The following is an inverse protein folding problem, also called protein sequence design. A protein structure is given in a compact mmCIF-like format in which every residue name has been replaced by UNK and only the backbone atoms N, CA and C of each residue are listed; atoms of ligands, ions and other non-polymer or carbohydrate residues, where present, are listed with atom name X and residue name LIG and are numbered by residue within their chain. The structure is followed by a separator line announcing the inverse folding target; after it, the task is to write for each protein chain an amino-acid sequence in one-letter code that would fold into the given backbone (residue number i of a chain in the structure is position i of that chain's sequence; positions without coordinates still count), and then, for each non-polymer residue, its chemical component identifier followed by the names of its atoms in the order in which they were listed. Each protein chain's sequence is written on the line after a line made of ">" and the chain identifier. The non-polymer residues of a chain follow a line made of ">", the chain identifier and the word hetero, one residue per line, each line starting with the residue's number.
data_IF_953977528758
#
_entry.id   IF_953977528758
#
_cell.length_a   1.000
_cell.length_b   1.000
_cell.length_c   1.000
_cell.angle_alpha   90.00
_cell.angle_beta   90.00
_cell.angle_gamma   90.00
#
_symmetry.space_group_name_H-M   'P 1'
#
loop_
_entity.id
_entity.type
_entity.pdbx_description
1 polymer ?
#
# COMPACT_ATOMS: atom_id res chain seq x y z
N UNK A 1 -16.60 16.51 -20.46
CA UNK A 1 -15.53 15.12 -20.49
C UNK A 1 -14.33 15.14 -19.99
N UNK A 2 -13.42 15.92 -19.96
CA UNK A 2 -12.26 15.94 -18.98
C UNK A 2 -12.38 14.61 -17.71
N UNK A 3 -12.74 14.81 -17.15
CA UNK A 3 -13.36 14.05 -15.60
C UNK A 3 -13.32 12.93 -16.24
N UNK A 4 -14.20 12.15 -16.88
CA UNK A 4 -15.13 10.91 -17.66
C UNK A 4 -13.57 10.29 -18.42
N UNK A 5 -12.94 10.93 -18.74
CA UNK A 5 -12.00 10.52 -19.98
C UNK A 5 -10.40 10.16 -18.99
N UNK A 6 -10.39 10.41 -17.75
CA UNK A 6 -9.56 10.48 -16.91
C UNK A 6 -9.80 8.99 -15.66
N UNK A 7 -11.44 9.58 -15.37
CA UNK A 7 -11.65 8.09 -15.05
C UNK A 7 -11.83 6.57 -15.80
N UNK A 8 -11.77 7.08 -16.96
CA UNK A 8 -11.88 5.97 -17.44
C UNK A 8 -10.04 5.07 -17.58
N UNK A 9 -9.10 6.26 -17.63
CA UNK A 9 -7.81 5.81 -17.86
C UNK A 9 -7.54 5.31 -16.65
N UNK A 10 -7.83 6.05 -15.50
CA UNK A 10 -7.25 5.41 -13.97
C UNK A 10 -8.18 3.79 -13.73
N UNK A 11 -9.41 3.54 -14.10
CA UNK A 11 -9.84 2.32 -14.17
C UNK A 11 -9.27 1.37 -14.70
N UNK A 12 -7.99 1.49 -16.02
CA UNK A 12 -7.24 0.70 -16.14
C UNK A 12 -6.08 0.39 -15.30
N UNK A 13 -5.73 0.70 -14.33
CA UNK A 13 -4.77 0.59 -13.27
C UNK A 13 -5.76 -0.10 -12.40
N UNK A 14 -7.19 0.02 -11.84
CA UNK A 14 -7.61 -0.66 -10.93
C UNK A 14 -7.38 -2.24 -10.69
N UNK A 15 -7.12 -2.80 -9.91
CA UNK A 15 -7.59 -4.47 -9.53
C UNK A 15 -8.90 -4.51 -10.42
N UNK A 16 -9.24 -6.21 -10.58
CA UNK A 16 -9.97 -6.83 -10.87
C UNK A 16 -11.53 -6.75 -9.50
N UNK A 17 -10.70 -7.00 -8.00
CA UNK A 17 -11.94 -6.43 -7.44
C UNK A 17 -12.24 -5.26 -6.99
N UNK A 18 -11.07 -4.11 -7.53
CA UNK A 18 -11.66 -2.81 -7.14
C UNK A 18 -13.09 -2.62 -8.37
N UNK A 19 -12.52 -3.24 -9.23
CA UNK A 19 -14.12 -2.70 -10.78
C UNK A 19 -15.21 -3.49 -10.35
N UNK A 20 -15.43 -4.94 -9.10
CA UNK A 20 -16.25 -5.68 -9.25
C UNK A 20 -16.94 -4.92 -7.90
N UNK A 21 -16.16 -4.76 -6.76
CA UNK A 21 -16.01 -4.21 -5.73
C UNK A 21 -15.45 -3.03 -4.91
N UNK A 22 -16.69 -2.08 -5.64
CA UNK A 22 -15.43 -0.75 -5.50
C UNK A 22 -15.42 0.11 -4.01
N UNK A 23 -16.72 -0.44 -3.37
CA UNK A 23 -16.83 0.23 -2.23
C UNK A 23 -16.72 -0.40 -0.95
N UNK A 24 -16.15 -0.75 -0.24
CA UNK A 24 -15.98 -1.36 1.34
C UNK A 24 -17.16 -0.70 2.20
N UNK A 25 -17.65 -1.83 2.74
CA UNK A 25 -18.83 -1.74 4.08
C UNK A 25 -18.25 -0.54 4.63
N UNK A 26 -19.10 -0.10 5.82
CA UNK A 26 -18.36 1.10 6.73
C UNK A 26 -17.87 -0.01 8.33
N UNK A 27 -17.08 0.34 8.48
CA UNK A 27 -16.04 0.59 9.55
C UNK A 27 -16.79 1.08 10.80
N UNK A 28 -18.23 2.21 10.66
CA UNK A 28 -18.86 2.16 11.66
C UNK A 28 -19.60 1.68 11.65
N UNK A 29 -19.91 1.41 13.38
CA UNK A 29 -21.25 1.07 14.25
C UNK A 29 -22.27 2.03 13.33
N UNK A 30 -23.41 1.07 13.63
CA UNK A 30 -24.80 1.59 13.22
C UNK A 30 -25.29 2.55 13.91
N UNK A 31 -25.32 2.90 14.99
CA UNK A 31 -25.46 3.96 16.11
C UNK A 31 -24.23 5.70 15.35
N UNK A 32 -22.77 4.90 15.60
CA UNK A 32 -22.02 5.75 14.53
C UNK A 32 -22.71 6.87 13.13
N UNK A 33 -22.95 5.65 12.38
CA UNK A 33 -23.75 6.24 10.82
C UNK A 33 -24.63 6.19 11.23
N UNK A 34 -25.63 6.45 12.26
CA UNK A 34 -26.73 6.86 12.45
C UNK A 34 -26.62 8.71 12.96
N UNK A 35 -25.33 8.80 13.66
CA UNK A 35 -24.63 10.21 14.11
C UNK A 35 -24.55 10.86 13.20
N UNK A 36 -23.79 10.37 12.10
CA UNK A 36 -23.35 11.30 11.09
C UNK A 36 -24.44 11.47 10.14
N UNK A 37 -25.33 10.38 10.01
CA UNK A 37 -27.21 11.07 8.99
C UNK A 37 -26.96 12.47 10.05
N UNK A 38 -27.71 12.01 10.92
CA UNK A 38 -28.38 13.90 12.14
C UNK A 38 -27.30 14.85 11.94
N UNK A 39 -25.89 14.34 11.99
CA UNK A 39 -24.89 15.74 11.58
C UNK A 39 -25.03 16.39 10.09
N UNK A 40 -25.06 15.63 9.14
CA UNK A 40 -25.16 15.69 7.75
C UNK A 40 -26.36 16.31 7.11
N UNK A 41 -27.66 16.25 7.76
CA UNK A 41 -28.57 16.92 8.04
C UNK A 41 -28.77 18.20 8.39
N UNK A 42 -28.03 18.61 9.27
CA UNK A 42 -27.94 19.68 10.58
C UNK A 42 -27.22 20.87 9.40
N UNK A 43 -27.99 22.03 9.38
CA UNK A 43 -27.44 23.51 9.18
C UNK A 43 -26.00 23.50 9.71
N UNK A 44 -24.77 23.28 9.63
CA UNK A 44 -23.61 23.91 10.01
C UNK A 44 -23.67 25.41 10.31
N UNK A 45 -22.87 25.65 11.49
CA UNK A 45 -22.57 26.78 12.06
C UNK A 45 -21.12 27.51 11.60
N UNK A 46 -20.13 26.11 11.86
CA UNK A 46 -18.73 26.74 11.32
C UNK A 46 -18.87 26.75 10.12
N UNK A 47 -17.39 27.85 9.41
CA UNK A 47 -17.28 28.03 8.28
C UNK A 47 -16.96 26.65 7.08
N UNK A 48 -16.23 26.10 7.84
CA UNK A 48 -15.84 24.67 7.44
C UNK A 48 -16.50 24.02 7.34
N UNK A 49 -17.40 23.92 8.25
CA UNK A 49 -18.32 22.95 7.86
C UNK A 49 -18.98 23.42 6.65
N UNK A 50 -19.74 24.29 6.60
CA UNK A 50 -19.94 24.74 5.50
C UNK A 50 -19.59 24.42 4.13
N UNK A 51 -18.04 24.88 4.22
CA UNK A 51 -17.60 24.68 3.15
C UNK A 51 -17.40 22.76 2.77
N UNK A 52 -17.12 22.06 3.59
CA UNK A 52 -16.85 20.36 3.27
C UNK A 52 -18.84 20.38 2.69
N UNK A 53 -20.03 21.02 3.03
CA UNK A 53 -20.81 20.16 2.39
C UNK A 53 -21.19 19.70 0.96
N UNK A 54 -20.38 20.38 -0.06
CA UNK A 54 -19.95 20.82 -1.73
C UNK A 54 -19.49 19.07 -1.54
N UNK A 55 -18.98 18.44 -0.36
CA UNK A 55 -17.47 17.64 -0.87
C UNK A 55 -18.20 16.25 -0.30
N UNK A 56 -19.50 16.28 0.39
CA UNK A 56 -19.81 15.18 1.22
C UNK A 56 -20.39 14.03 0.24
N UNK A 57 -20.25 14.60 -0.93
CA UNK A 57 -20.89 13.57 -2.47
C UNK A 57 -19.65 12.51 -3.06
N UNK A 58 -18.39 13.10 -1.79
CA UNK A 58 -17.35 12.62 -2.44
C UNK A 58 -16.69 11.70 -1.34
N UNK A 59 -17.48 11.21 -0.69
CA UNK A 59 -17.04 10.42 0.03
C UNK A 59 -16.65 9.22 -0.20
N UNK A 60 -17.16 8.16 -0.92
CA UNK A 60 -16.84 7.44 -2.08
C UNK A 60 -15.47 7.84 -2.53
N UNK A 61 -15.62 8.73 -3.02
CA UNK A 61 -13.89 8.65 -3.93
C UNK A 61 -12.90 8.79 -2.89
N UNK A 62 -13.16 9.66 -1.93
CA UNK A 62 -12.25 9.65 -0.92
C UNK A 62 -11.74 8.31 -0.01
N UNK A 63 -12.61 7.08 0.23
CA UNK A 63 -12.47 5.56 0.52
C UNK A 63 -11.32 4.74 -0.42
N UNK A 64 -11.74 5.41 -1.57
CA UNK A 64 -11.00 4.94 -2.91
C UNK A 64 -9.28 5.23 -3.02
N UNK A 65 -9.89 6.32 -3.13
CA UNK A 65 -8.21 7.28 -2.66
C UNK A 65 -7.23 7.42 -1.72
N UNK A 66 -7.79 6.83 -0.86
CA UNK A 66 -7.45 7.13 0.79
C UNK A 66 -6.79 5.08 0.43
N UNK A 67 -7.10 4.51 0.42
CA UNK A 67 -7.19 2.83 0.27
C UNK A 67 -5.84 2.63 -0.76
N UNK A 68 -5.78 3.40 -2.13
CA UNK A 68 -5.33 3.53 -3.06
C UNK A 68 -3.59 4.02 -2.28
N UNK A 69 -3.71 4.46 -1.65
CA UNK A 69 -2.57 5.67 -1.04
C UNK A 69 -1.96 4.74 -0.15
N UNK A 70 -3.02 3.99 1.04
CA UNK A 70 -2.25 3.01 1.42
C UNK A 70 -1.76 2.20 1.26
N UNK A 71 -2.41 1.13 0.28
CA UNK A 71 -1.72 0.20 -0.53
C UNK A 71 -0.19 1.07 -1.45
N UNK A 72 -0.80 1.48 -1.74
CA UNK A 72 1.18 2.43 -2.32
C UNK A 72 2.00 2.28 -0.98
N UNK A 73 1.82 3.04 0.24
CA UNK A 73 2.72 3.32 0.87
C UNK A 73 3.22 1.58 1.74
N UNK A 74 2.56 0.44 1.74
CA UNK A 74 2.49 -0.68 2.03
C UNK A 74 3.21 -1.34 0.71
N UNK A 75 3.17 -1.48 -0.22
CA UNK A 75 3.51 -1.75 -1.70
C UNK A 75 5.68 -1.24 -1.62
N UNK A 76 5.68 0.19 -1.39
CA UNK A 76 6.90 1.03 -1.16
C UNK A 76 7.84 0.15 -0.21
N UNK A 77 7.17 0.16 1.22
CA UNK A 77 7.92 -0.77 2.49
C UNK A 77 8.06 -1.69 2.36
N UNK A 78 7.02 -3.08 1.64
CA UNK A 78 7.91 -4.27 0.82
C UNK A 78 8.69 -4.07 0.41
N UNK A 79 8.77 -3.51 -0.79
CA UNK A 79 9.95 -3.12 -1.85
C UNK A 79 11.09 -3.59 -0.84
N UNK A 80 10.98 -1.92 -0.18
CA UNK A 80 12.48 -1.77 0.33
C UNK A 80 12.71 -2.92 1.29
N UNK A 81 12.14 -4.00 2.01
CA UNK A 81 12.25 -4.56 2.81
C UNK A 81 12.54 -5.80 1.85
N UNK A 82 12.23 -6.25 0.66
CA UNK A 82 12.70 -7.43 -0.42
C UNK A 82 13.90 -7.09 -0.64
N UNK A 83 14.51 -5.34 -1.16
CA UNK A 83 15.74 -5.31 -1.32
C UNK A 83 16.66 -5.37 -0.40
N UNK A 84 16.48 -5.08 0.46
CA UNK A 84 17.39 -5.04 1.80
C UNK A 84 17.43 -6.72 2.26
N UNK A 85 16.76 -7.17 1.86
CA UNK A 85 17.04 -8.53 1.93
C UNK A 85 17.89 -9.55 0.78
N UNK A 86 17.72 -9.34 -0.19
CA UNK A 86 18.02 -9.12 -1.37
C UNK A 86 19.32 -8.95 -1.66
N UNK A 87 19.84 -8.04 -1.02
CA UNK A 87 21.27 -7.18 -1.07
C UNK A 87 21.67 -8.36 0.52
N UNK A 88 21.33 -8.87 1.49
CA UNK A 88 22.15 -9.18 2.46
C UNK A 88 22.21 -10.86 1.79
N UNK A 89 21.31 -11.61 1.12
CA UNK A 89 21.63 -12.25 0.53
C UNK A 89 22.55 -13.07 -0.77
N UNK A 90 22.40 -11.71 -0.97
CA UNK A 90 23.93 -11.71 -1.77
C UNK A 90 24.84 -11.48 -1.49
N UNK A 91 25.25 -11.07 -0.16
CA UNK A 91 26.62 -10.75 0.46
C UNK A 91 26.74 -11.61 1.43
N UNK A 92 25.69 -12.69 1.56
CA UNK A 92 26.20 -13.98 2.24
C UNK A 92 26.83 -15.26 1.19
N UNK A 93 26.33 -15.19 -0.12
CA UNK A 93 26.46 -15.56 -1.04
C UNK A 93 27.82 -15.81 -1.77
N UNK A 94 28.27 -14.26 -1.50
CA UNK A 94 29.75 -13.73 -1.74
C UNK A 94 30.59 -14.09 -0.97
N UNK A 95 30.32 -14.06 0.33
CA UNK A 95 30.87 -14.63 1.90
C UNK A 95 31.31 -16.06 1.30
N UNK A 96 30.04 -16.66 1.30
CA UNK A 96 30.23 -18.63 0.90
C UNK A 96 31.01 -18.78 -0.34
N UNK A 97 30.84 -17.80 -1.31
CA UNK A 97 32.02 -18.39 -2.26
C UNK A 97 33.79 -18.07 -2.40
N UNK A 98 33.73 -17.49 -1.79
CA UNK A 98 35.10 -16.71 -1.21
C UNK A 98 35.50 -17.83 0.01
N UNK A 99 34.87 -17.70 1.12
CA UNK A 99 35.36 -19.13 1.92
C UNK A 99 35.51 -20.37 1.27
N UNK A 100 34.75 -20.75 0.04
CA UNK A 100 34.80 -21.70 -0.26
C UNK A 100 36.26 -22.02 -1.37
N UNK A 101 36.53 -20.83 -2.24
CA UNK A 101 37.69 -20.95 -2.87
C UNK A 101 39.06 -20.58 -1.95
N UNK A 102 38.78 -19.89 -0.54
CA UNK A 102 39.90 -19.77 -0.05
C UNK A 102 39.87 -21.53 0.90
N UNK A 103 38.95 -22.26 0.97
CA UNK A 103 39.30 -23.56 1.41
C UNK A 103 40.06 -24.31 0.58
N UNK A 104 39.75 -24.46 -1.12
CA UNK A 104 40.13 -25.09 -2.01
C UNK A 104 41.65 -24.73 -1.94
N UNK A 105 42.32 -23.36 -1.21
CA UNK A 105 43.93 -22.77 -1.74
C UNK A 105 44.54 -23.61 -0.33
N UNK A 106 43.89 -24.30 0.66
CA UNK A 106 44.81 -25.00 1.43
C UNK A 106 45.16 -26.05 1.36
N UNK A 107 46.43 -26.21 0.93
CA UNK A 107 47.20 -27.79 0.83
C UNK A 107 46.65 -28.62 1.86
N UNK A 108 46.18 -30.01 1.13
CA UNK A 108 46.04 -31.15 2.57
C UNK A 108 47.46 -31.44 2.86
N UNK A 109 47.85 -30.90 3.80
CA UNK A 109 49.45 -31.27 4.40
C UNK A 109 48.83 -33.27 4.30
N UNK A 110 49.62 -34.14 3.60
CA UNK A 110 49.90 -35.41 3.95
C UNK A 110 50.17 -35.98 5.22
N UNK A 111 49.51 -36.80 5.90
CA UNK A 111 49.62 -36.97 7.26
C UNK A 111 51.26 -37.55 7.54
N UNK A 112 52.07 -37.75 8.93
CA UNK A 112 53.30 -37.94 8.78
C UNK A 112 53.48 -39.66 9.08
N UNK A 113 54.04 -40.06 8.13
CA UNK A 113 55.04 -41.54 8.08
C UNK A 113 55.62 -41.95 9.50
#
# INVERSE_FOLDING_TARGET
>A
QRILRLAEMCRRLETEEEKVLPFYPSSLAEWEQQDVRRILAASPDEPLARAMQDYVGLERFWQRFNKAKLEEKALERARAALANRNRHLRELLQKYLAGAVLSQKVPRDPPPL
#
